data_IF_155374274609
#
_entry.id   IF_155374274609
#
_cell.length_a   1.000
_cell.length_b   1.000
_cell.length_c   1.000
_cell.angle_alpha   90.00
_cell.angle_beta   90.00
_cell.angle_gamma   90.00
#
_symmetry.space_group_name_H-M   'P 1'
#
loop_
_entity.id
_entity.type
_entity.pdbx_description
1 polymer ?
#
# COMPACT_ATOMS: atom_id res chain seq x y z
N UNK A 1 -55.08 -15.34 54.68
CA UNK A 1 -54.85 -16.60 53.30
C UNK A 1 -53.77 -16.07 53.20
N UNK A 2 -52.58 -16.19 53.76
CA UNK A 2 -51.44 -16.95 54.55
C UNK A 2 -51.30 -18.46 53.89
N UNK A 3 -50.21 -19.04 54.74
CA UNK A 3 -49.39 -20.06 54.35
C UNK A 3 -49.24 -20.44 53.04
N UNK A 4 -47.54 -21.27 53.01
CA UNK A 4 -46.60 -21.01 54.18
C UNK A 4 -45.43 -21.37 53.60
N UNK A 5 -44.36 -21.30 54.50
CA UNK A 5 -42.72 -21.93 54.54
C UNK A 5 -42.97 -22.96 55.31
N UNK A 6 -41.80 -23.78 55.19
CA UNK A 6 -40.43 -23.46 55.56
C UNK A 6 -39.81 -24.64 54.49
N UNK A 7 -38.34 -24.60 54.43
CA UNK A 7 -37.08 -24.71 55.12
C UNK A 7 -35.80 -24.09 54.05
N UNK A 8 -34.93 -24.55 54.25
CA UNK A 8 -33.66 -24.75 55.12
C UNK A 8 -33.16 -26.52 55.32
N UNK A 9 -31.72 -26.57 55.00
CA UNK A 9 -30.74 -26.95 55.35
C UNK A 9 -29.15 -26.99 54.92
N UNK A 10 -28.97 -26.82 56.60
CA UNK A 10 -27.36 -25.97 56.35
C UNK A 10 -25.99 -27.40 56.19
N UNK A 11 -24.86 -27.08 55.79
CA UNK A 11 -23.46 -27.23 55.97
C UNK A 11 -22.27 -26.89 55.03
N UNK A 12 -21.44 -25.70 55.68
CA UNK A 12 -20.54 -26.52 56.44
C UNK A 12 -19.33 -26.94 55.59
N UNK A 13 -18.28 -26.30 54.51
CA UNK A 13 -16.90 -25.99 55.92
C UNK A 13 -16.34 -27.57 55.41
N UNK A 14 -14.63 -27.52 54.54
CA UNK A 14 -13.67 -27.92 55.48
C UNK A 14 -12.18 -27.24 54.39
N UNK A 15 -11.50 -26.73 55.36
CA UNK A 15 -10.00 -26.28 54.74
C UNK A 15 -9.07 -27.31 55.06
N UNK A 16 -8.05 -27.29 53.97
CA UNK A 16 -7.24 -27.58 54.33
C UNK A 16 -5.74 -26.91 54.09
N UNK A 17 -4.93 -26.61 55.33
CA UNK A 17 -3.52 -25.95 55.10
C UNK A 17 -2.24 -26.72 54.88
N UNK A 18 -1.57 -26.92 54.43
CA UNK A 18 -0.14 -27.53 54.75
C UNK A 18 0.86 -28.04 53.66
N UNK A 19 1.71 -27.68 53.55
CA UNK A 19 3.24 -27.32 54.22
C UNK A 19 4.35 -26.60 53.58
N UNK A 20 4.83 -25.66 53.66
CA UNK A 20 5.84 -24.82 53.89
C UNK A 20 7.24 -25.90 53.68
N UNK A 21 8.33 -25.66 53.01
CA UNK A 21 9.69 -25.69 53.22
C UNK A 21 10.65 -25.51 51.85
N UNK A 22 11.99 -24.66 52.78
CA UNK A 22 12.27 -23.58 51.63
C UNK A 22 13.65 -23.93 52.68
N UNK A 23 15.41 -23.01 52.44
CA UNK A 23 15.52 -23.42 50.87
C UNK A 23 16.78 -24.46 50.58
N UNK A 24 17.64 -24.26 49.66
CA UNK A 24 18.61 -23.86 49.85
C UNK A 24 18.99 -23.09 49.15
N UNK A 25 20.12 -22.01 48.68
CA UNK A 25 21.02 -21.18 48.25
C UNK A 25 21.83 -21.49 46.84
N UNK A 26 22.25 -20.29 46.42
CA UNK A 26 23.53 -20.33 45.41
C UNK A 26 23.29 -20.84 43.80
N UNK A 27 23.92 -20.28 42.86
CA UNK A 27 24.04 -20.14 41.55
C UNK A 27 23.82 -19.47 40.90
N UNK A 28 24.25 -18.39 40.44
CA UNK A 28 24.95 -17.77 39.24
C UNK A 28 23.63 -16.83 38.93
N UNK A 29 23.63 -15.19 38.36
CA UNK A 29 23.13 -14.52 37.62
C UNK A 29 24.55 -14.79 36.64
N UNK A 30 23.28 -15.16 35.40
CA UNK A 30 24.39 -15.19 34.25
C UNK A 30 25.08 -13.16 33.13
N UNK A 31 26.06 -12.92 33.85
CA UNK A 31 25.84 -11.72 32.78
C UNK A 31 26.37 -11.90 31.74
N UNK A 32 25.91 -11.32 31.32
CA UNK A 32 25.63 -11.16 29.55
C UNK A 32 26.80 -10.58 29.19
N UNK A 33 28.44 -10.78 29.17
CA UNK A 33 29.36 -10.28 29.32
C UNK A 33 29.59 -9.82 27.73
N UNK A 34 29.30 -8.85 27.47
CA UNK A 34 29.69 -8.24 26.32
C UNK A 34 30.82 -8.33 25.32
N UNK A 35 31.15 -8.75 24.30
CA UNK A 35 32.85 -9.20 23.44
C UNK A 35 33.27 -7.41 23.69
N UNK A 36 34.01 -7.16 24.46
CA UNK A 36 35.13 -5.80 24.67
C UNK A 36 36.32 -6.23 23.82
N UNK A 37 35.87 -6.31 22.35
CA UNK A 37 36.87 -5.98 21.42
C UNK A 37 36.17 -4.62 20.44
N UNK A 38 37.64 -4.01 19.71
CA UNK A 38 37.74 -3.20 19.42
C UNK A 38 36.49 -2.97 17.98
N UNK A 39 35.86 -2.28 17.13
CA UNK A 39 34.71 -2.24 16.52
C UNK A 39 35.71 -2.46 15.16
N UNK A 40 35.29 -3.85 14.68
CA UNK A 40 36.44 -4.31 13.37
C UNK A 40 36.33 -3.35 12.60
N UNK A 41 37.40 -2.47 12.09
CA UNK A 41 37.86 -1.38 11.26
C UNK A 41 36.81 -1.40 10.00
N UNK A 42 35.70 -0.75 9.95
CA UNK A 42 34.66 -1.05 8.48
C UNK A 42 35.94 -0.38 7.49
N UNK A 43 35.65 -0.99 6.11
CA UNK A 43 36.24 -0.78 5.03
C UNK A 43 35.99 0.57 4.41
N UNK A 44 36.19 1.67 4.52
CA UNK A 44 35.79 2.96 4.42
C UNK A 44 35.48 2.93 2.84
N UNK A 45 34.34 3.02 2.40
CA UNK A 45 33.39 3.13 1.25
C UNK A 45 32.43 2.03 1.09
N UNK A 46 32.03 1.02 1.74
CA UNK A 46 30.62 0.65 2.09
C UNK A 46 29.56 1.24 2.35
N UNK A 47 28.52 1.50 1.57
CA UNK A 47 27.28 2.86 2.15
C UNK A 47 26.33 1.93 3.45
N UNK A 48 26.05 2.59 4.53
CA UNK A 48 25.27 2.46 5.51
C UNK A 48 23.92 1.77 5.31
N UNK A 49 23.82 0.05 5.37
CA UNK A 49 22.56 -0.85 4.92
C UNK A 49 22.41 -1.49 6.39
N UNK A 50 21.70 -0.76 7.38
CA UNK A 50 20.93 -1.20 8.39
C UNK A 50 19.83 -2.69 8.00
N UNK A 51 20.43 -4.15 8.14
CA UNK A 51 19.27 -5.25 7.96
C UNK A 51 19.61 -6.12 9.25
N UNK A 52 17.65 -6.17 8.99
CA UNK A 52 17.75 -7.08 10.25
C UNK A 52 16.09 -7.70 9.47
N UNK A 53 16.67 -9.15 10.50
CA UNK A 53 15.52 -10.52 9.86
C UNK A 53 14.47 -10.87 11.06
N UNK A 54 13.82 -11.07 11.04
CA UNK A 54 12.66 -12.13 12.11
C UNK A 54 12.01 -12.94 11.63
N UNK A 55 11.38 -14.09 12.00
CA UNK A 55 10.55 -15.02 12.15
C UNK A 55 9.14 -14.97 11.93
N UNK A 56 8.39 -15.42 10.99
CA UNK A 56 6.76 -14.71 11.05
C UNK A 56 6.30 -16.23 10.18
N UNK A 57 5.67 -17.05 11.53
CA UNK A 57 4.41 -17.95 10.80
C UNK A 57 3.51 -17.87 9.92
N UNK A 58 3.91 -17.10 9.24
CA UNK A 58 2.33 -16.89 7.98
C UNK A 58 2.86 -15.30 7.53
N UNK A 59 1.58 -14.65 6.96
CA UNK A 59 1.40 -13.68 6.62
C UNK A 59 1.61 -12.44 7.25
N UNK A 60 2.36 -11.31 7.32
CA UNK A 60 2.83 -10.03 8.29
C UNK A 60 2.27 -9.13 8.03
N UNK A 61 1.67 -7.93 8.69
CA UNK A 61 1.43 -6.68 8.67
C UNK A 61 2.62 -5.71 8.54
N UNK A 62 2.88 -5.20 7.42
CA UNK A 62 3.97 -4.21 7.45
C UNK A 62 2.88 -2.31 7.10
N UNK A 63 4.12 -2.07 7.87
CA UNK A 63 4.11 -0.48 8.01
C UNK A 63 5.36 0.49 7.81
N UNK A 64 4.94 0.92 6.55
CA UNK A 64 6.30 1.36 5.89
C UNK A 64 5.89 2.76 5.34
N UNK A 65 7.14 3.61 6.74
CA UNK A 65 7.22 5.23 6.57
C UNK A 65 8.27 5.29 5.39
N UNK A 66 8.33 6.55 4.64
CA UNK A 66 9.95 7.18 4.15
C UNK A 66 9.12 8.48 3.89
N UNK A 67 9.97 9.12 3.94
CA UNK A 67 10.44 10.77 3.47
C UNK A 67 9.86 11.02 2.04
N UNK A 68 11.59 10.59 1.08
CA UNK A 68 11.91 10.51 -0.08
C UNK A 68 12.68 8.96 -0.59
N UNK A 69 12.79 8.68 -1.87
CA UNK A 69 13.40 7.82 -1.92
C UNK A 69 12.65 6.15 -2.67
N UNK A 70 12.89 5.36 -1.87
CA UNK A 70 12.20 4.04 -2.80
C UNK A 70 11.67 2.96 -1.36
N UNK A 71 10.84 2.51 -1.74
CA UNK A 71 10.27 1.22 -0.84
C UNK A 71 10.17 0.08 -2.31
N UNK A 72 10.94 -1.09 -1.48
CA UNK A 72 10.72 -2.06 -2.48
C UNK A 72 10.02 -3.41 -1.49
N UNK A 73 8.93 -3.75 -1.49
CA UNK A 73 8.55 -5.19 -0.79
C UNK A 73 8.37 -6.47 -1.98
N UNK A 74 8.83 -7.27 -1.66
CA UNK A 74 9.21 -8.88 -2.58
C UNK A 74 7.80 -9.87 -1.46
N UNK A 75 6.83 -10.54 -1.56
CA UNK A 75 6.20 -11.10 -1.19
C UNK A 75 5.96 -12.59 -2.11
N UNK A 76 6.76 -13.56 -1.11
CA UNK A 76 7.40 -14.28 -2.01
C UNK A 76 6.76 -15.68 -0.45
N UNK A 77 7.25 -16.85 -0.63
CA UNK A 77 7.50 -18.19 0.01
C UNK A 77 8.23 -17.76 0.89
N UNK A 78 7.64 -18.52 2.09
CA UNK A 78 8.65 -17.93 3.41
C UNK A 78 8.09 -17.80 4.53
N UNK A 79 9.06 -17.92 5.58
CA UNK A 79 8.22 -18.17 7.18
C UNK A 79 8.91 -16.86 7.66
N UNK A 80 9.73 -15.82 7.11
CA UNK A 80 10.31 -14.75 7.44
C UNK A 80 10.08 -13.50 7.11
N UNK A 81 10.35 -12.36 7.83
CA UNK A 81 10.38 -10.96 7.57
C UNK A 81 11.60 -10.41 7.45
N UNK A 82 12.46 -10.09 6.50
CA UNK A 82 13.43 -9.16 5.91
C UNK A 82 13.46 -7.84 5.62
N UNK A 83 13.98 -7.11 6.37
CA UNK A 83 13.88 -5.26 6.22
C UNK A 83 15.44 -5.08 5.72
N UNK A 84 16.20 -4.11 5.14
CA UNK A 84 16.99 -3.49 4.79
C UNK A 84 16.97 -2.05 4.74
N UNK A 85 17.70 -1.15 5.11
CA UNK A 85 17.28 0.14 5.07
C UNK A 85 18.64 0.70 4.99
N UNK A 86 18.91 1.90 3.91
CA UNK A 86 20.09 2.52 3.88
C UNK A 86 19.58 3.83 2.73
N UNK A 87 20.69 4.74 2.84
CA UNK A 87 20.40 5.76 2.13
C UNK A 87 20.34 6.04 0.53
N UNK A 88 20.07 6.23 -0.30
CA UNK A 88 19.21 6.88 -1.37
C UNK A 88 20.96 7.32 -2.46
N UNK A 89 21.97 6.81 -2.36
CA UNK A 89 22.52 7.45 -3.30
C UNK A 89 22.68 8.11 -4.75
N UNK A 90 21.72 7.20 -5.35
CA UNK A 90 21.09 7.42 -6.52
C UNK A 90 20.79 8.18 -7.10
N UNK A 91 19.79 9.37 -6.09
CA UNK A 91 19.19 10.78 -6.21
C UNK A 91 20.57 11.57 -6.11
N UNK A 92 21.19 11.42 -6.09
CA UNK A 92 22.27 12.14 -6.03
C UNK A 92 23.02 13.49 -6.47
N UNK A 93 22.31 13.84 -7.94
CA UNK A 93 22.48 14.55 -8.48
C UNK A 93 21.30 16.00 -8.44
N UNK A 94 20.54 15.82 -7.46
CA UNK A 94 19.71 17.02 -7.34
C UNK A 94 19.52 17.30 -5.83
N UNK A 95 19.15 16.58 -4.73
CA UNK A 95 18.70 16.62 -3.64
C UNK A 95 20.49 16.95 -3.04
N UNK A 96 21.15 16.37 -3.44
CA UNK A 96 22.86 16.59 -3.15
C UNK A 96 23.17 17.79 -3.36
N UNK A 97 23.40 18.61 -4.51
CA UNK A 97 22.84 20.29 -4.62
C UNK A 97 21.84 21.16 -3.92
N UNK A 98 20.92 20.71 -3.73
CA UNK A 98 19.82 21.33 -2.68
C UNK A 98 20.13 21.70 -1.43
N UNK A 99 20.22 20.34 -0.77
CA UNK A 99 21.22 20.18 0.31
C UNK A 99 22.88 20.74 0.39
N UNK A 100 23.34 20.71 -0.76
CA UNK A 100 25.02 21.20 -0.38
C UNK A 100 24.45 23.23 0.01
N UNK A 101 23.56 23.66 -0.76
CA UNK A 101 22.77 25.03 -0.24
C UNK A 101 22.38 24.93 0.98
N UNK A 102 21.34 23.93 1.86
CA UNK A 102 21.20 24.05 2.95
C UNK A 102 22.24 24.05 4.01
N UNK A 103 22.86 22.80 3.89
CA UNK A 103 23.77 22.83 4.11
C UNK A 103 25.19 23.60 5.18
N UNK A 104 24.86 24.63 3.60
CA UNK A 104 26.08 25.67 3.60
C UNK A 104 25.06 26.78 4.63
N UNK A 105 23.63 26.64 4.41
CA UNK A 105 22.94 27.48 5.70
C UNK A 105 22.97 27.20 6.73
N UNK A 106 22.78 25.76 7.14
CA UNK A 106 23.53 25.15 8.21
C UNK A 106 23.95 25.72 8.92
N UNK A 107 25.56 25.35 8.12
CA UNK A 107 26.92 25.48 8.91
C UNK A 107 27.16 26.66 9.18
N UNK A 108 26.94 27.95 8.48
CA UNK A 108 27.16 29.22 8.90
C UNK A 108 25.61 29.45 9.67
N UNK A 109 25.01 28.60 10.28
CA UNK A 109 24.10 28.85 11.47
C UNK A 109 24.38 28.20 12.58
N UNK A 110 25.13 26.91 12.58
CA UNK A 110 25.89 25.97 13.68
C UNK A 110 26.85 25.99 13.81
N UNK A 111 27.96 26.41 13.03
CA UNK A 111 29.05 26.32 12.86
C UNK A 111 29.76 24.89 12.62
N UNK A 112 29.38 23.79 12.62
CA UNK A 112 29.50 22.58 12.20
C UNK A 112 29.34 22.04 10.90
N UNK A 113 30.61 21.60 10.21
CA UNK A 113 30.65 21.20 8.39
C UNK A 113 30.28 19.54 8.75
N UNK A 114 29.17 19.15 8.83
CA UNK A 114 28.92 18.14 8.61
C UNK A 114 28.86 17.29 7.02
N UNK A 115 29.46 16.03 6.78
CA UNK A 115 30.03 15.73 5.74
C UNK A 115 28.38 14.81 5.21
N UNK A 116 28.41 14.67 4.08
CA UNK A 116 27.35 14.62 3.44
C UNK A 116 27.20 12.69 3.60
N UNK A 117 28.53 12.06 3.93
CA UNK A 117 28.76 10.79 4.11
C UNK A 117 28.35 10.27 5.46
N UNK A 118 28.91 11.18 6.71
CA UNK A 118 28.39 10.99 8.13
C UNK A 118 26.70 10.90 8.32
N UNK A 119 25.64 12.14 7.63
CA UNK A 119 24.74 12.14 7.45
C UNK A 119 24.31 11.23 6.98
N UNK A 120 24.30 10.41 5.63
CA UNK A 120 23.74 9.29 5.69
C UNK A 120 23.93 8.09 6.35
N UNK A 121 25.17 7.81 6.88
CA UNK A 121 25.11 6.59 7.91
C UNK A 121 23.88 6.94 9.46
N UNK A 122 24.17 8.17 10.09
CA UNK A 122 23.53 8.87 10.69
C UNK A 122 21.91 8.68 10.80
N UNK A 123 21.40 9.10 9.45
CA UNK A 123 20.02 8.85 8.89
C UNK A 123 19.54 7.40 8.51
N UNK A 124 20.45 6.49 8.48
CA UNK A 124 19.91 4.96 8.16
C UNK A 124 20.23 4.47 9.84
N UNK A 125 20.97 4.58 10.30
CA UNK A 125 21.25 4.47 12.48
C UNK A 125 19.89 4.71 13.02
N UNK A 126 19.51 6.25 12.61
CA UNK A 126 18.32 6.70 13.76
C UNK A 126 16.79 6.10 12.65
N UNK A 127 16.58 5.38 11.98
CA UNK A 127 15.79 4.55 11.48
C UNK A 127 15.07 3.65 12.57
N UNK A 128 13.79 4.30 12.93
CA UNK A 128 12.94 3.30 13.95
C UNK A 128 12.76 1.67 13.17
N UNK A 129 13.19 0.75 13.69
CA UNK A 129 12.52 -0.81 12.96
C UNK A 129 12.26 -1.41 14.53
N UNK A 130 10.93 -1.55 14.20
CA UNK A 130 9.99 -2.30 14.84
C UNK A 130 9.42 -3.69 14.70
N UNK A 131 9.49 -4.54 15.44
CA UNK A 131 8.69 -5.62 15.24
C UNK A 131 8.11 -6.51 16.43
N UNK A 132 6.90 -6.79 16.12
CA UNK A 132 5.93 -7.30 16.88
C UNK A 132 5.71 -8.76 16.92
N UNK A 133 6.25 -10.05 17.30
CA UNK A 133 5.55 -11.69 17.12
C UNK A 133 4.14 -11.85 17.60
N UNK A 134 3.61 -11.10 17.80
CA UNK A 134 2.06 -11.06 18.64
C UNK A 134 1.18 -10.95 17.43
N UNK A 135 1.82 -9.48 17.15
CA UNK A 135 0.63 -9.17 15.88
C UNK A 135 1.58 -9.87 14.43
N UNK A 136 2.30 -10.33 14.00
CA UNK A 136 3.48 -10.42 13.00
C UNK A 136 3.56 -8.54 12.19
N UNK A 137 3.89 -7.69 12.85
CA UNK A 137 3.94 -6.88 12.29
C UNK A 137 5.52 -6.17 12.72
N UNK A 138 5.51 -5.54 11.34
CA UNK A 138 6.81 -4.73 10.91
C UNK A 138 6.68 -3.28 10.99
N UNK A 139 7.14 -2.29 11.87
CA UNK A 139 7.05 -0.80 11.79
C UNK A 139 8.37 -0.69 11.45
N UNK A 140 8.84 0.53 10.06
CA UNK A 140 9.91 1.15 9.90
C UNK A 140 9.41 2.69 9.42
N UNK A 141 10.24 3.69 10.22
CA UNK A 141 10.00 5.22 10.31
C UNK A 141 11.62 5.76 10.25
N UNK A 142 11.16 6.80 9.85
CA UNK A 142 12.25 7.18 9.10
C UNK A 142 12.91 8.30 10.31
N UNK A 143 13.68 8.98 10.37
CA UNK A 143 13.99 9.87 11.60
C UNK A 143 13.18 10.96 11.29
N UNK A 144 12.63 11.53 12.99
CA UNK A 144 11.87 12.67 12.23
C UNK A 144 12.35 14.25 12.50
N UNK A 145 13.55 14.69 12.83
CA UNK A 145 14.17 15.55 13.11
C UNK A 145 15.30 15.95 12.25
N UNK A 146 15.16 16.99 11.61
CA UNK A 146 16.44 17.67 10.55
C UNK A 146 17.83 17.78 11.13
N UNK A 147 18.60 17.85 10.60
CA UNK A 147 18.48 17.36 8.90
C UNK A 147 18.37 15.84 8.55
N UNK A 148 18.62 14.73 9.38
CA UNK A 148 18.38 13.32 8.90
C UNK A 148 16.98 13.04 8.25
N UNK A 149 15.69 13.93 8.66
CA UNK A 149 14.78 13.76 7.73
C UNK A 149 14.94 13.69 6.00
N UNK A 150 15.60 14.74 6.26
CA UNK A 150 15.81 15.52 4.81
C UNK A 150 16.50 13.96 3.66
N UNK A 151 17.59 13.24 4.18
CA UNK A 151 18.20 11.87 3.66
C UNK A 151 17.11 11.10 2.71
N UNK A 152 17.06 11.26 1.82
CA UNK A 152 16.42 9.93 1.17
C UNK A 152 16.88 8.65 1.33
N UNK A 153 15.81 8.01 1.91
CA UNK A 153 16.36 6.11 1.82
C UNK A 153 15.85 5.31 1.41
N UNK A 154 15.85 4.03 0.83
CA UNK A 154 16.08 2.88 0.31
C UNK A 154 15.60 2.30 1.51
N UNK A 155 13.76 2.00 1.45
CA UNK A 155 13.89 0.41 2.47
C UNK A 155 13.25 -0.72 1.24
N UNK A 156 14.33 -1.49 1.60
CA UNK A 156 14.10 -2.91 0.73
C UNK A 156 13.32 -4.00 2.01
N UNK A 157 12.10 -4.48 1.43
CA UNK A 157 11.71 -5.96 2.33
C UNK A 157 11.25 -7.09 2.02
N UNK A 158 11.54 -7.88 2.43
CA UNK A 158 11.06 -9.48 2.31
C UNK A 158 10.10 -9.77 3.16
N UNK A 159 9.29 -10.57 2.48
CA UNK A 159 8.03 -10.90 3.08
C UNK A 159 7.01 -11.98 2.84
N UNK A 160 6.68 -12.82 3.79
CA UNK A 160 5.58 -13.69 3.07
C UNK A 160 4.47 -13.59 2.10
N UNK A 161 4.04 -14.20 1.10
CA UNK A 161 3.23 -14.18 0.22
C UNK A 161 1.79 -13.77 0.98
N UNK A 162 0.76 -12.94 0.95
CA UNK A 162 -0.83 -12.86 1.42
C UNK A 162 -0.48 -11.68 2.35
N UNK A 163 1.23 -11.34 2.59
CA UNK A 163 1.00 -10.01 3.74
C UNK A 163 0.58 -8.75 3.42
N UNK A 164 0.12 -8.22 4.31
CA UNK A 164 -0.84 -6.81 4.36
C UNK A 164 0.88 -5.56 4.10
N UNK A 165 0.27 -4.71 3.24
CA UNK A 165 1.32 -3.30 2.73
C UNK A 165 0.44 -2.59 3.00
N UNK A 166 0.80 -1.71 4.13
CA UNK A 166 0.66 0.12 4.21
C UNK A 166 1.98 0.73 4.02
N UNK A 167 1.99 1.39 3.31
CA UNK A 167 2.97 2.31 2.97
C UNK A 167 2.93 4.29 3.22
N UNK A 168 2.82 4.66 3.60
CA UNK A 168 3.19 6.20 3.71
C UNK A 168 4.76 6.90 3.24
N UNK A 169 4.32 7.71 2.14
CA UNK A 169 5.43 7.92 1.54
C UNK A 169 4.89 9.49 1.01
N UNK A 170 6.32 10.00 1.23
CA UNK A 170 6.23 11.64 0.72
C UNK A 170 6.67 11.62 -0.60
N UNK A 171 7.94 11.42 -1.35
CA UNK A 171 8.02 11.66 -2.15
C UNK A 171 9.17 10.22 -3.02
N UNK A 172 8.20 9.35 -2.90
CA UNK A 172 9.23 7.81 -3.38
C UNK A 172 8.59 7.06 -4.20
N UNK A 173 9.45 6.48 -4.71
CA UNK A 173 8.92 4.68 -5.43
C UNK A 173 8.41 4.26 -4.95
N UNK A 174 6.99 3.34 -5.32
CA UNK A 174 7.07 2.36 -4.17
C UNK A 174 6.45 0.89 -4.94
N UNK A 175 7.31 -0.07 -4.73
CA UNK A 175 7.37 -1.58 -5.66
C UNK A 175 6.90 -2.20 -4.85
N UNK A 176 5.94 -2.80 -5.09
CA UNK A 176 5.21 -4.34 -4.23
C UNK A 176 4.95 -5.49 -5.76
N UNK A 177 5.95 -6.56 -5.17
CA UNK A 177 6.00 -7.88 -6.18
C UNK A 177 5.69 -9.01 -5.40
N UNK A 178 5.32 -9.84 -6.10
CA UNK A 178 4.16 -10.98 -5.79
C UNK A 178 2.56 -10.99 -5.36
N UNK A 179 1.68 -11.51 -4.79
CA UNK A 179 0.43 -11.58 -4.20
C UNK A 179 0.90 -10.61 -2.94
N UNK A 180 0.38 -9.60 -2.46
CA UNK A 180 -0.22 -8.80 -1.37
C UNK A 180 -1.86 -9.54 -0.83
N UNK A 181 -2.01 -9.50 0.51
CA UNK A 181 -2.95 -9.69 0.96
C UNK A 181 -3.89 -8.82 0.63
N UNK A 182 -3.65 -7.46 1.98
CA UNK A 182 -4.14 -6.09 1.27
C UNK A 182 -3.06 -4.90 0.85
N UNK A 183 -3.61 -3.99 0.49
CA UNK A 183 -2.40 -2.57 -0.08
C UNK A 183 -3.16 -1.30 -0.11
N UNK A 184 -2.37 -0.72 1.26
CA UNK A 184 -2.79 0.55 1.53
C UNK A 184 -1.35 1.44 1.14
N UNK A 185 -1.86 2.35 0.44
CA UNK A 185 -0.81 3.14 0.00
C UNK A 185 -1.07 5.16 0.17
N UNK A 186 -0.89 5.66 0.81
CA UNK A 186 -0.44 7.01 0.67
C UNK A 186 0.81 7.88 0.17
N UNK A 187 0.79 8.70 -0.93
CA UNK A 187 1.88 9.27 -1.45
C UNK A 187 1.73 10.40 -2.16
N UNK A 188 2.61 11.58 -1.71
CA UNK A 188 2.60 12.85 -2.11
C UNK A 188 2.86 12.87 -3.56
N UNK A 189 3.99 12.05 -3.88
CA UNK A 189 4.25 11.74 -5.45
C UNK A 189 5.30 10.82 -5.01
N UNK A 190 5.52 10.17 -6.83
CA UNK A 190 6.10 8.94 -7.12
C UNK A 190 5.14 8.00 -7.87
N UNK A 191 6.65 6.92 -8.51
CA UNK A 191 5.28 5.37 -9.29
C UNK A 191 5.07 5.27 -8.38
N UNK A 192 4.02 3.91 -8.29
CA UNK A 192 3.57 2.70 -7.31
C UNK A 192 3.15 2.11 -8.36
N UNK A 193 3.89 0.61 -7.96
CA UNK A 193 4.07 -0.58 -8.48
C UNK A 193 3.03 -1.59 -7.94
N UNK A 194 2.09 -2.41 -8.26
CA UNK A 194 1.69 -3.28 -7.60
C UNK A 194 1.30 -4.53 -8.05
N UNK A 195 1.90 -5.76 -7.83
CA UNK A 195 2.38 -6.79 -8.59
C UNK A 195 0.69 -7.76 -8.73
N UNK A 196 -0.26 -7.96 -7.63
CA UNK A 196 -1.25 -8.35 -7.98
C UNK A 196 -1.84 -8.21 -6.13
N UNK A 197 -3.11 -8.60 -6.11
CA UNK A 197 -3.55 -8.22 -4.58
C UNK A 197 -5.11 -8.95 -4.82
N UNK A 198 -5.15 -10.44 -3.49
CA UNK A 198 -5.65 -11.27 -3.23
C UNK A 198 -7.34 -10.50 -2.58
N UNK A 199 -6.85 -9.50 -1.48
CA UNK A 199 -7.93 -9.05 -1.29
C UNK A 199 -8.06 -7.23 -1.14
N UNK A 200 -8.15 -6.28 -0.38
CA UNK A 200 -8.44 -5.18 -0.66
C UNK A 200 -7.58 -3.91 -1.21
N UNK A 201 -7.63 -2.93 -1.05
CA UNK A 201 -6.60 -1.79 -1.84
C UNK A 201 -7.28 -0.55 -1.31
N UNK A 202 -6.97 0.25 -0.73
CA UNK A 202 -7.09 1.82 -0.57
C UNK A 202 -5.79 2.62 -0.72
N UNK A 203 -5.85 3.54 -2.28
CA UNK A 203 -4.78 4.07 -2.46
C UNK A 203 -4.67 5.74 -2.64
N UNK A 204 -4.24 6.34 -2.08
CA UNK A 204 -4.11 8.00 -2.37
C UNK A 204 -2.61 8.30 -2.95
N UNK A 205 -2.89 9.02 -4.38
CA UNK A 205 -1.66 10.03 -4.52
C UNK A 205 -1.88 11.05 -4.85
N UNK A 206 -0.79 11.98 -4.63
CA UNK A 206 -1.50 13.53 -5.36
C UNK A 206 -0.63 13.52 -6.39
N UNK A 207 0.45 12.90 -6.94
CA UNK A 207 0.88 13.10 -8.29
C UNK A 207 2.05 12.04 -9.00
N UNK A 208 1.49 11.52 -9.95
CA UNK A 208 2.38 10.13 -10.57
C UNK A 208 1.36 9.20 -10.98
N UNK A 209 2.33 8.00 -11.51
CA UNK A 209 1.96 6.70 -12.44
C UNK A 209 1.55 5.93 -10.94
N UNK A 210 -0.03 4.95 -11.08
CA UNK A 210 0.11 3.97 -10.26
C UNK A 210 -0.58 2.96 -11.10
N UNK A 211 0.11 1.87 -11.32
CA UNK A 211 0.13 0.48 -11.96
C UNK A 211 -0.11 -0.54 -10.62
N UNK A 212 -1.44 -1.56 -10.79
CA UNK A 212 -1.31 -2.35 -10.65
C UNK A 212 -2.18 -3.46 -11.08
N UNK A 213 -1.84 -4.82 -10.78
CA UNK A 213 -2.17 -5.77 -11.72
C UNK A 213 -3.24 -5.94 -11.15
N UNK A 214 -3.87 -7.83 -10.86
CA UNK A 214 -4.61 -8.32 -10.49
C UNK A 214 -5.56 -7.72 -8.83
N UNK A 215 -6.64 -7.09 -8.95
CA UNK A 215 -7.05 -7.23 -7.79
C UNK A 215 -8.80 -7.77 -8.03
N UNK A 216 -8.67 -8.86 -6.62
CA UNK A 216 -9.48 -10.00 -6.80
C UNK A 216 -10.76 -9.37 -5.75
N UNK A 217 -10.29 -8.27 -4.41
CA UNK A 217 -10.82 -7.49 -3.29
C UNK A 217 -11.50 -6.61 -4.33
N UNK A 218 -12.06 -5.27 -3.31
CA UNK A 218 -12.52 -4.08 -3.34
C UNK A 218 -11.28 -3.20 -3.39
N UNK A 219 -11.29 -2.22 -4.35
CA UNK A 219 -10.43 -1.36 -4.99
C UNK A 219 -10.87 0.14 -4.67
N UNK A 220 -10.33 0.95 -3.85
CA UNK A 220 -10.31 2.61 -3.83
C UNK A 220 -9.24 3.70 -4.24
N UNK A 221 -9.19 3.81 -5.30
CA UNK A 221 -8.25 4.56 -6.06
C UNK A 221 -8.37 6.25 -5.64
N UNK A 222 -7.65 6.97 -5.68
CA UNK A 222 -7.49 8.40 -5.24
C UNK A 222 -6.38 9.44 -6.07
N UNK A 223 -6.28 9.80 -6.94
CA UNK A 223 -5.20 10.94 -7.49
C UNK A 223 -5.76 11.98 -7.46
N UNK A 224 -4.82 13.00 -7.67
CA UNK A 224 -4.66 14.56 -7.78
C UNK A 224 -4.41 14.72 -9.34
N UNK A 225 -3.00 14.24 -9.64
CA UNK A 225 -2.63 14.37 -11.25
C UNK A 225 -1.60 12.70 -11.53
N UNK A 226 -1.99 12.51 -13.01
CA UNK A 226 -1.02 11.65 -13.35
C UNK A 226 -1.67 10.83 -14.09
N UNK A 227 -1.83 8.91 -13.85
CA UNK A 227 -2.24 7.60 -14.46
C UNK A 227 -2.57 7.02 -13.52
N UNK A 228 -3.51 5.95 -13.96
CA UNK A 228 -3.89 4.90 -13.03
C UNK A 228 -3.81 3.63 -13.95
N UNK A 229 -3.08 2.43 -13.88
CA UNK A 229 -3.59 1.55 -14.79
C UNK A 229 -4.21 0.23 -13.89
N UNK A 230 -5.30 -0.58 -14.21
CA UNK A 230 -5.26 -1.43 -12.89
C UNK A 230 -5.49 -3.03 -14.25
N UNK A 231 -4.57 -3.89 -14.02
CA UNK A 231 -4.96 -4.75 -15.16
C UNK A 231 -6.37 -5.70 -15.11
N UNK A 232 -6.82 -6.25 -14.02
CA UNK A 232 -8.39 -6.15 -13.69
C UNK A 232 -8.72 -6.16 -12.18
N UNK A 233 -9.91 -6.10 -12.27
CA UNK A 233 -10.78 -5.62 -10.81
C UNK A 233 -11.77 -6.82 -10.64
N UNK A 234 -12.06 -7.70 -10.18
CA UNK A 234 -12.52 -8.93 -9.61
C UNK A 234 -13.71 -8.17 -8.69
N UNK A 235 -13.36 -7.49 -7.71
CA UNK A 235 -14.26 -6.63 -6.87
C UNK A 235 -14.60 -5.03 -7.03
N UNK A 236 -15.64 -4.56 -5.95
CA UNK A 236 -16.15 -3.67 -6.73
C UNK A 236 -15.27 -2.35 -6.50
N UNK A 237 -15.25 -1.49 -7.29
CA UNK A 237 -13.93 -0.70 -7.42
C UNK A 237 -14.66 0.95 -7.54
N UNK A 238 -13.92 1.86 -6.17
CA UNK A 238 -14.07 2.97 -5.87
C UNK A 238 -12.86 3.92 -6.83
N UNK A 239 -12.75 4.53 -8.34
CA UNK A 239 -11.96 5.75 -8.40
C UNK A 239 -12.18 7.04 -8.84
N UNK A 240 -11.28 8.04 -8.19
CA UNK A 240 -11.34 9.46 -7.91
C UNK A 240 -10.47 10.52 -8.46
N UNK A 241 -9.95 11.04 -9.25
CA UNK A 241 -8.93 11.18 -10.00
C UNK A 241 -9.39 13.07 -10.25
N UNK A 242 -8.55 13.97 -10.21
CA UNK A 242 -8.76 15.12 -10.37
C UNK A 242 -8.54 15.46 -11.62
N UNK A 243 -6.94 15.28 -12.42
CA UNK A 243 -6.41 15.51 -13.99
C UNK A 243 -5.50 14.32 -13.80
N UNK A 244 -6.21 13.12 -14.35
CA UNK A 244 -5.72 12.37 -14.32
C UNK A 244 -6.16 10.60 -15.44
N UNK A 245 -5.50 10.25 -16.12
CA UNK A 245 -5.87 9.22 -17.31
C UNK A 245 -6.14 8.00 -16.92
N UNK A 246 -7.66 7.48 -16.64
CA UNK A 246 -7.66 6.24 -15.75
C UNK A 246 -7.61 5.00 -16.57
N UNK A 247 -6.78 3.51 -16.61
CA UNK A 247 -6.93 2.51 -17.51
C UNK A 247 -7.53 1.39 -16.36
N UNK A 248 -8.50 0.82 -17.15
CA UNK A 248 -8.28 -0.74 -16.54
C UNK A 248 -8.73 -1.42 -17.55
N UNK A 249 -8.09 -3.00 -17.47
CA UNK A 249 -7.74 -3.92 -18.57
C UNK A 249 -9.20 -4.39 -18.36
N UNK A 250 -9.66 -5.71 -17.77
CA UNK A 250 -10.64 -6.65 -17.73
C UNK A 250 -11.50 -6.04 -16.18
N UNK A 251 -12.78 -5.89 -16.24
CA UNK A 251 -13.66 -5.19 -15.18
C UNK A 251 -14.71 -6.33 -14.86
N UNK A 252 -14.88 -7.34 -13.99
CA UNK A 252 -16.04 -8.06 -13.52
C UNK A 252 -16.80 -8.04 -12.44
N UNK A 253 -16.60 -6.46 -11.92
CA UNK A 253 -17.43 -6.31 -11.04
C UNK A 253 -17.86 -5.05 -11.17
N UNK A 254 -18.74 -4.85 -9.88
CA UNK A 254 -19.28 -3.04 -9.86
C UNK A 254 -18.15 -2.11 -10.39
N UNK A 255 -18.19 -0.89 -11.27
CA UNK A 255 -17.15 0.10 -10.85
C UNK A 255 -17.39 1.82 -10.76
N UNK A 256 -17.33 2.46 -9.98
CA UNK A 256 -17.67 4.24 -10.05
C UNK A 256 -16.58 4.61 -10.39
N UNK A 257 -16.01 5.24 -11.24
CA UNK A 257 -14.71 6.03 -11.55
C UNK A 257 -14.80 7.18 -12.42
N UNK A 258 -14.57 8.22 -11.63
CA UNK A 258 -14.65 9.42 -12.22
C UNK A 258 -13.92 9.86 -12.02
N UNK A 259 -13.39 11.11 -13.23
CA UNK A 259 -12.35 12.16 -13.33
C UNK A 259 -12.75 13.87 -13.85
N UNK A 260 -12.39 14.39 -13.13
CA UNK A 260 -12.36 15.97 -13.32
C UNK A 260 -11.90 16.11 -14.96
N UNK A 261 -10.38 15.91 -15.44
CA UNK A 261 -10.04 15.53 -16.32
C UNK A 261 -9.05 14.49 -16.67
N UNK A 262 -9.46 14.18 -18.15
CA UNK A 262 -8.63 12.85 -18.73
C UNK A 262 -9.47 11.60 -19.13
N UNK A 263 -9.15 10.81 -19.81
CA UNK A 263 -9.67 10.39 -20.31
C UNK A 263 -9.90 8.24 -19.71
N UNK A 264 -11.11 8.17 -18.98
CA UNK A 264 -11.15 6.70 -18.72
C UNK A 264 -11.85 5.76 -19.87
N UNK A 265 -11.05 4.33 -19.65
CA UNK A 265 -10.56 3.49 -20.52
C UNK A 265 -10.99 2.29 -19.65
N UNK A 266 -12.24 1.54 -20.20
CA UNK A 266 -12.28 0.17 -19.50
C UNK A 266 -12.14 -0.67 -20.92
N UNK A 267 -10.54 -1.56 -20.86
CA UNK A 267 -10.76 -2.62 -22.23
C UNK A 267 -11.08 -3.71 -22.01
N UNK A 268 -11.89 -4.18 -21.36
CA UNK A 268 -12.53 -5.67 -21.40
C UNK A 268 -13.80 -5.61 -20.15
N UNK A 269 -15.49 -4.87 -20.29
CA UNK A 269 -15.87 -5.29 -19.57
C UNK A 269 -16.25 -6.78 -19.61
N UNK A 270 -17.01 -7.49 -18.48
CA UNK A 270 -17.68 -8.86 -18.13
C UNK A 270 -18.57 -8.57 -17.86
N UNK A 271 -19.15 -7.90 -16.96
CA UNK A 271 -20.47 -7.72 -16.04
C UNK A 271 -20.19 -6.98 -14.76
N UNK A 272 -21.15 -6.41 -14.37
CA UNK A 272 -21.54 -5.52 -12.87
C UNK A 272 -21.63 -4.28 -13.53
N UNK A 273 -22.14 -3.17 -12.74
CA UNK A 273 -22.47 -1.37 -12.93
C UNK A 273 -21.57 -0.33 -12.85
N UNK A 274 -21.25 -0.35 -14.04
CA UNK A 274 -20.12 0.85 -14.37
C UNK A 274 -20.72 2.34 -14.61
N UNK A 275 -20.45 3.02 -13.46
CA UNK A 275 -21.13 4.86 -13.37
C UNK A 275 -19.86 5.30 -13.84
N UNK A 276 -19.40 5.70 -14.90
CA UNK A 276 -18.47 6.47 -15.34
C UNK A 276 -18.38 8.14 -15.89
N UNK A 277 -17.49 9.01 -14.99
CA UNK A 277 -17.51 10.44 -14.95
C UNK A 277 -16.68 11.06 -15.63
N UNK A 278 -16.50 11.80 -16.41
CA UNK A 278 -15.57 12.99 -17.03
C UNK A 278 -15.66 14.20 -16.73
N UNK A 279 -15.37 14.73 -16.58
CA UNK A 279 -15.69 16.90 -16.74
C UNK A 279 -15.64 16.97 -17.94
N UNK A 280 -13.95 16.38 -18.42
CA UNK A 280 -12.80 16.77 -19.85
C UNK A 280 -12.13 15.58 -20.22
N UNK A 281 -12.28 14.77 -21.10
CA UNK A 281 -11.68 13.70 -21.62
C UNK A 281 -13.00 12.83 -22.25
N UNK A 282 -12.37 11.96 -23.00
CA UNK A 282 -13.12 10.22 -23.63
C UNK A 282 -13.98 9.55 -22.59
N UNK A 283 -14.45 9.19 -23.00
CA UNK A 283 -14.76 7.70 -22.58
C UNK A 283 -14.69 6.16 -23.61
N UNK A 284 -14.28 5.61 -23.13
CA UNK A 284 -14.08 4.33 -24.24
C UNK A 284 -14.21 2.91 -23.29
N UNK A 285 -15.11 2.25 -23.60
CA UNK A 285 -15.65 0.85 -22.99
C UNK A 285 -15.89 -0.21 -23.55
N UNK A 286 -14.39 -1.36 -23.97
CA UNK A 286 -14.71 -2.30 -24.88
C UNK A 286 -15.44 -3.49 -23.63
N UNK A 287 -16.62 -3.88 -24.65
CA UNK A 287 -17.47 -5.37 -23.75
C UNK A 287 -17.04 -6.30 -24.66
N UNK A 288 -16.99 -7.31 -22.96
CA UNK A 288 -16.85 -8.88 -23.76
C UNK A 288 -17.47 -9.51 -24.43
N UNK A 289 -17.01 -10.45 -25.40
CA UNK A 289 -17.39 -11.09 -26.59
C UNK A 289 -18.54 -11.95 -25.65
N UNK A 290 -19.81 -11.49 -26.06
CA UNK A 290 -21.49 -12.76 -26.15
C UNK A 290 -21.75 -11.92 -24.53
N UNK A 291 -21.01 -10.85 -24.12
CA UNK A 291 -21.91 -10.05 -22.89
C UNK A 291 -22.95 -9.17 -22.87
N UNK A 292 -24.04 -8.82 -23.28
CA UNK A 292 -25.03 -8.68 -23.91
C UNK A 292 -25.10 -6.84 -22.57
N UNK A 293 -25.06 -5.71 -22.90
CA UNK A 293 -24.93 -4.55 -21.98
C UNK A 293 -26.21 -3.38 -21.87
N UNK A 294 -26.28 -2.99 -20.57
CA UNK A 294 -27.54 -1.87 -21.29
C UNK A 294 -26.81 -0.54 -21.02
N UNK A 295 -27.24 0.26 -22.18
CA UNK A 295 -26.44 1.56 -22.14
C UNK A 295 -27.46 2.31 -21.66
N UNK A 296 -26.13 3.62 -21.05
CA UNK A 296 -26.94 4.86 -20.81
C UNK A 296 -25.71 5.96 -20.75
N UNK A 297 -25.80 6.27 -22.29
CA UNK A 297 -24.50 7.50 -22.73
C UNK A 297 -25.32 8.50 -23.00
N UNK A 298 -24.27 9.82 -22.37
CA UNK A 298 -24.45 11.16 -22.16
C UNK A 298 -22.98 12.15 -23.03
N UNK A 299 -22.71 12.69 -23.94
CA UNK A 299 -21.72 13.85 -23.87
C UNK A 299 -22.20 15.05 -24.08
N UNK A 300 -21.92 15.85 -23.82
CA UNK A 300 -22.29 17.52 -23.38
C UNK A 300 -21.81 17.90 -24.70
N UNK A 301 -20.20 18.67 -24.76
CA UNK A 301 -20.12 18.90 -26.33
C UNK A 301 -19.37 17.70 -27.09
N UNK A 302 -19.56 16.74 -26.89
CA UNK A 302 -18.97 15.44 -27.93
C UNK A 302 -19.90 14.79 -28.46
N UNK A 303 -19.40 13.40 -29.34
CA UNK A 303 -20.77 12.37 -29.48
C UNK A 303 -20.67 10.70 -28.43
N UNK A 304 -21.98 10.85 -28.28
CA UNK A 304 -22.08 9.26 -27.96
C UNK A 304 -22.45 8.33 -28.74
N UNK A 305 -21.96 7.37 -28.17
CA UNK A 305 -22.21 6.21 -29.64
C UNK A 305 -21.60 5.19 -29.11
N UNK A 306 -22.41 3.83 -29.68
CA UNK A 306 -22.20 2.34 -29.53
C UNK A 306 -22.31 1.63 -30.89
N UNK A 307 -20.71 1.10 -31.02
CA UNK A 307 -20.92 -0.13 -32.19
C UNK A 307 -20.86 -1.65 -31.50
N UNK A 308 -21.46 -1.79 -30.84
CA UNK A 308 -22.23 -3.12 -30.19
C UNK A 308 -23.24 -3.27 -31.11
N UNK A 309 -23.57 -4.83 -31.69
CA UNK A 309 -24.82 -5.27 -32.30
C UNK A 309 -25.89 -4.84 -31.65
N UNK A 310 -27.21 -4.01 -32.02
CA UNK A 310 -28.48 -3.67 -31.21
C UNK A 310 -29.25 -4.69 -31.95
N UNK A 311 -29.94 -5.67 -30.91
CA UNK A 311 -31.32 -6.62 -31.43
C UNK A 311 -32.26 -6.05 -31.53
N UNK A 312 -33.10 -6.47 -32.16
CA UNK A 312 -34.85 -5.92 -32.16
C UNK A 312 -35.89 -6.02 -31.55
N UNK A 313 -35.17 -6.87 -30.70
CA UNK A 313 -36.22 -7.59 -29.30
C UNK A 313 -35.71 -7.35 -28.49
N UNK A 314 -36.48 -7.44 -27.34
CA UNK A 314 -35.58 -7.32 -25.71
C UNK A 314 -35.20 -8.63 -25.77
N UNK A 315 -33.82 -8.63 -24.92
CA UNK A 315 -33.47 -9.74 -24.24
C UNK A 315 -34.29 -10.87 -23.70
N UNK A 316 -34.60 -12.24 -23.26
CA UNK A 316 -35.48 -12.67 -22.92
C UNK A 316 -34.78 -12.56 -21.06
N UNK A 317 -33.39 -12.22 -20.86
CA UNK A 317 -32.89 -12.03 -19.24
C UNK A 317 -32.36 -10.50 -19.67
N UNK A 318 -31.68 -9.94 -18.50
CA UNK A 318 -32.03 -8.86 -18.44
C UNK A 318 -29.69 -8.87 -18.26
N UNK A 319 -29.51 -7.97 -18.92
CA UNK A 319 -27.77 -7.15 -19.19
C UNK A 319 -27.17 -8.08 -17.45
N UNK A 320 -26.09 -8.88 -18.01
CA UNK A 320 -24.98 -8.54 -16.52
C UNK A 320 -24.06 -7.90 -16.33
N UNK A 321 -24.15 -6.43 -17.58
CA UNK A 321 -23.77 -5.34 -17.66
C UNK A 321 -24.55 -4.06 -17.64
N UNK A 322 -24.41 -3.10 -17.39
CA UNK A 322 -24.85 -2.02 -17.08
C UNK A 322 -23.79 -0.69 -17.39
N UNK A 323 -24.07 -0.07 -17.97
CA UNK A 323 -22.78 0.79 -18.98
C UNK A 323 -23.44 1.92 -18.68
N UNK A 324 -22.88 3.36 -17.67
CA UNK A 324 -23.47 4.52 -17.55
C UNK A 324 -22.64 4.99 -17.78
N UNK A 325 -22.24 5.94 -18.91
CA UNK A 325 -21.08 6.78 -19.21
C UNK A 325 -21.66 8.38 -19.55
N UNK A 326 -20.85 9.11 -18.86
CA UNK A 326 -20.92 10.46 -18.98
C UNK A 326 -20.15 11.23 -19.15
N UNK A 327 -19.70 12.02 -20.10
CA UNK A 327 -18.36 12.98 -20.58
C UNK A 327 -19.08 14.39 -21.00
N UNK A 328 -18.62 15.51 -19.66
CA UNK A 328 -18.97 17.11 -19.86
C UNK A 328 -18.41 17.39 -21.53
N UNK A 329 -17.34 16.74 -21.41
CA UNK A 329 -16.25 17.40 -22.89
C UNK A 329 -15.93 16.08 -23.73
N UNK A 330 -16.22 15.65 -24.35
CA UNK A 330 -15.61 14.91 -25.32
C UNK A 330 -16.33 13.45 -25.77
N UNK A 331 -15.82 12.82 -26.79
CA UNK A 331 -16.57 11.40 -27.32
C UNK A 331 -16.59 10.12 -26.19
N UNK A 332 -17.55 9.74 -25.77
CA UNK A 332 -18.51 8.57 -25.38
C UNK A 332 -18.59 7.02 -26.42
N UNK A 333 -17.81 6.23 -26.10
CA UNK A 333 -17.80 5.29 -27.50
C UNK A 333 -17.96 4.11 -26.83
N UNK A 334 -18.48 3.18 -26.95
CA UNK A 334 -18.90 1.92 -26.50
C UNK A 334 -18.88 0.59 -27.57
N UNK A 335 -17.35 -0.09 -27.25
CA UNK A 335 -17.32 -0.82 -28.32
C UNK A 335 -17.54 -2.13 -28.12
N UNK A 336 -17.15 -3.72 -29.12
CA UNK A 336 -16.71 -4.91 -28.89
C UNK A 336 -15.09 -4.66 -27.98
N UNK A 337 -14.76 -5.37 -27.24
CA UNK A 337 -13.59 -5.34 -26.60
C UNK A 337 -12.41 -6.02 -28.08
N UNK A 338 -11.43 -5.26 -28.14
CA UNK A 338 -10.27 -6.17 -28.54
C UNK A 338 -9.60 -7.75 -28.11
N UNK A 339 -9.35 -8.41 -28.82
CA UNK A 339 -8.65 -9.50 -28.81
C UNK A 339 -7.42 -9.34 -28.58
#
# INVERSE_FOLDING_TARGET
>A
MDTDRPDQHDEEQTVARGSEQDPPQDATAQDATAPDGPPAAREMGQPAERRQSFESAGPAELDLTVGAGRVSVALAEGTQVTVSVRADASAGGSWAQGLSDLIGWISEATGGGLASADLAEDAVDAVEITWSEIGRRLVVRPPAELPLKAVPLVVDVTAPTGSRVDVHAGSARVTVTGSAGNVGVRTGSGELNVAAVDGDVDIATGSGGVTIGPVTGRSRLRAGSGRISVASVGGPSEVKAGSAEVRFGAVHADLSARTGSGDLIVADAHGGRLDLKSGSGGLRVGVHAGVGAELDLSSGTGRAHSELPVASAPPEKRPTLVIRGRSGTGDVLVSPAAR
#
